data_IF_546737817833
#
_entry.id   IF_546737817833
#
_cell.length_a   1.000
_cell.length_b   1.000
_cell.length_c   1.000
_cell.angle_alpha   90.00
_cell.angle_beta   90.00
_cell.angle_gamma   90.00
#
_symmetry.space_group_name_H-M   'P 1'
#
loop_
_entity.id
_entity.type
_entity.pdbx_description
1 polymer ?
#
# COMPACT_ATOMS: atom_id res chain seq x y z
N UNK A 1 -52.24 -31.58 -22.68
CA UNK A 1 -51.86 -32.24 -24.19
C UNK A 1 -50.59 -31.86 -24.35
N UNK A 2 -50.05 -32.73 -22.86
CA UNK A 2 -48.81 -33.98 -23.71
C UNK A 2 -47.65 -33.88 -24.49
N UNK A 3 -46.64 -34.18 -25.01
CA UNK A 3 -45.76 -35.09 -24.08
C UNK A 3 -44.22 -34.17 -24.41
N UNK A 4 -43.55 -34.75 -23.59
CA UNK A 4 -42.46 -35.63 -23.16
C UNK A 4 -41.80 -36.34 -23.96
N UNK A 5 -40.26 -36.10 -24.44
CA UNK A 5 -39.31 -37.33 -25.04
C UNK A 5 -38.01 -36.98 -23.81
N UNK A 6 -37.33 -37.50 -23.50
CA UNK A 6 -36.18 -38.10 -22.68
C UNK A 6 -35.15 -39.07 -23.76
N UNK A 7 -33.61 -38.71 -23.97
CA UNK A 7 -32.98 -39.98 -23.90
C UNK A 7 -31.64 -39.43 -23.46
N UNK A 8 -30.45 -39.89 -22.37
CA UNK A 8 -29.57 -40.75 -22.69
C UNK A 8 -27.98 -39.84 -23.14
N UNK A 9 -27.27 -40.40 -22.63
CA UNK A 9 -26.47 -41.06 -21.40
C UNK A 9 -24.59 -41.07 -21.81
N UNK A 10 -23.68 -40.91 -20.44
CA UNK A 10 -22.61 -41.83 -20.86
C UNK A 10 -21.57 -40.77 -19.23
N UNK A 11 -21.59 -41.37 -18.19
CA UNK A 11 -20.33 -41.49 -17.45
C UNK A 11 -19.40 -42.10 -18.08
N UNK A 12 -18.08 -41.56 -18.03
CA UNK A 12 -17.04 -42.56 -17.22
C UNK A 12 -15.88 -42.19 -16.67
N UNK A 13 -16.09 -43.18 -15.39
CA UNK A 13 -15.10 -42.56 -14.76
C UNK A 13 -13.51 -43.19 -15.01
N UNK A 14 -12.81 -42.88 -14.47
CA UNK A 14 -10.97 -43.19 -14.26
C UNK A 14 -10.15 -42.88 -13.38
N UNK A 15 -10.32 -44.14 -12.21
CA UNK A 15 -9.86 -44.23 -11.14
C UNK A 15 -8.34 -44.56 -11.71
N UNK A 16 -7.14 -44.22 -11.01
CA UNK A 16 -6.08 -44.40 -10.27
C UNK A 16 -5.31 -44.15 -9.02
N UNK A 17 -5.45 -44.85 -8.05
CA UNK A 17 -4.56 -44.88 -7.20
C UNK A 17 -2.79 -45.30 -7.29
N UNK A 18 -2.17 -44.53 -5.98
CA UNK A 18 -0.99 -45.15 -5.88
C UNK A 18 -0.27 -44.15 -6.02
N UNK A 19 1.21 -43.74 -4.97
CA UNK A 19 1.14 -44.31 -3.89
C UNK A 19 2.12 -43.80 -2.53
N UNK A 20 2.56 -43.72 -1.41
CA UNK A 20 2.80 -43.17 -0.32
C UNK A 20 4.22 -43.26 -0.86
N UNK A 21 5.07 -42.13 0.17
CA UNK A 21 6.37 -42.14 0.42
C UNK A 21 6.56 -41.11 1.98
N UNK A 22 6.74 -41.57 2.62
CA UNK A 22 6.89 -40.85 4.43
C UNK A 22 8.59 -41.31 4.55
N UNK A 23 9.61 -40.59 5.11
CA UNK A 23 10.55 -40.74 5.82
C UNK A 23 11.36 -38.95 6.31
N UNK A 24 11.17 -38.61 7.48
CA UNK A 24 11.63 -39.67 8.51
C UNK A 24 13.07 -39.15 8.40
N UNK A 25 13.35 -38.12 9.58
CA UNK A 25 15.05 -37.86 10.60
C UNK A 25 16.05 -37.73 9.79
N UNK A 26 17.07 -37.30 9.86
CA UNK A 26 17.27 -36.69 11.57
C UNK A 26 18.35 -35.73 11.43
N UNK A 27 18.98 -34.77 12.66
CA UNK A 27 20.05 -34.62 12.95
C UNK A 27 20.95 -34.45 12.71
N UNK A 28 22.46 -33.79 12.30
CA UNK A 28 23.54 -33.89 12.56
C UNK A 28 24.25 -32.82 12.94
N UNK A 29 24.92 -32.95 14.58
CA UNK A 29 25.82 -32.24 15.32
C UNK A 29 26.70 -32.93 15.34
N UNK A 30 27.40 -31.88 15.22
CA UNK A 30 28.88 -32.15 15.52
C UNK A 30 29.51 -30.39 16.08
N UNK A 31 30.02 -30.17 17.45
CA UNK A 31 30.79 -30.62 18.09
C UNK A 31 32.31 -30.57 17.41
N UNK A 32 33.03 -30.08 18.09
CA UNK A 32 33.90 -29.25 19.14
C UNK A 32 34.91 -28.35 18.71
N UNK A 33 35.50 -27.21 18.88
CA UNK A 33 36.34 -26.83 20.10
C UNK A 33 38.15 -26.61 19.71
N UNK A 34 38.44 -25.58 19.92
CA UNK A 34 39.34 -25.59 21.07
C UNK A 34 40.19 -24.17 20.47
N UNK A 35 40.51 -23.28 21.72
CA UNK A 35 41.85 -22.64 22.15
C UNK A 35 41.97 -21.05 21.50
N UNK A 36 41.81 -19.93 22.34
CA UNK A 36 42.71 -19.45 22.78
C UNK A 36 43.78 -18.80 21.94
N UNK A 37 44.37 -17.43 22.00
CA UNK A 37 44.89 -16.36 23.19
C UNK A 37 45.09 -15.21 22.53
N UNK A 38 45.08 -14.24 23.30
CA UNK A 38 46.12 -12.85 23.59
C UNK A 38 46.44 -11.59 22.31
N UNK A 39 45.82 -10.46 22.63
CA UNK A 39 46.65 -9.70 22.84
C UNK A 39 46.39 -8.52 21.97
N UNK A 40 46.31 -7.56 22.48
CA UNK A 40 46.33 -5.89 21.20
C UNK A 40 45.41 -4.78 21.18
N UNK A 41 45.86 -3.54 22.54
CA UNK A 41 45.30 -2.70 22.57
C UNK A 41 45.28 -1.47 20.99
N UNK A 42 44.48 -0.59 21.00
CA UNK A 42 44.62 0.32 20.18
C UNK A 42 43.66 1.31 20.25
N UNK A 43 43.39 2.22 21.12
CA UNK A 43 43.87 3.28 20.74
C UNK A 43 42.65 4.45 20.02
N UNK A 44 41.35 5.04 20.11
CA UNK A 44 40.63 6.11 19.47
C UNK A 44 40.11 6.72 20.23
N UNK A 45 40.54 7.46 19.74
CA UNK A 45 40.22 9.36 20.63
C UNK A 45 38.81 10.06 20.84
N UNK A 46 38.37 10.55 21.65
CA UNK A 46 37.96 11.73 21.65
C UNK A 46 37.16 12.29 20.67
N UNK A 47 35.68 12.83 21.26
CA UNK A 47 34.96 14.42 20.85
C UNK A 47 34.48 13.90 19.57
N UNK A 48 33.04 14.06 19.26
CA UNK A 48 32.09 15.38 19.68
C UNK A 48 30.66 15.21 19.31
N UNK A 49 30.33 15.74 20.52
CA UNK A 49 28.81 16.08 20.31
C UNK A 49 28.57 17.01 19.19
N UNK A 50 27.81 16.73 18.50
CA UNK A 50 27.13 17.30 17.42
C UNK A 50 25.68 17.20 17.97
N UNK A 51 24.79 17.80 18.75
CA UNK A 51 23.50 18.27 19.01
C UNK A 51 22.54 18.65 17.73
N UNK A 52 22.41 17.40 17.21
CA UNK A 52 21.57 18.33 15.47
C UNK A 52 20.27 18.07 16.70
N UNK A 53 19.92 19.55 17.53
CA UNK A 53 18.77 19.91 17.92
C UNK A 53 18.22 20.12 16.26
N UNK A 54 17.07 19.23 16.08
CA UNK A 54 16.13 19.60 15.12
C UNK A 54 15.49 20.25 15.64
N UNK A 55 15.61 21.51 15.50
CA UNK A 55 14.42 22.44 16.07
C UNK A 55 12.84 21.66 15.55
N UNK A 56 11.97 21.28 16.29
CA UNK A 56 10.44 21.32 15.99
C UNK A 56 10.07 22.26 15.45
N UNK A 57 10.01 22.11 14.07
CA UNK A 57 9.71 23.25 13.14
C UNK A 57 8.40 23.47 13.65
N UNK A 58 8.27 24.75 14.37
CA UNK A 58 6.89 25.28 14.76
C UNK A 58 6.19 24.40 14.11
N UNK A 59 4.75 23.52 14.61
CA UNK A 59 3.46 23.38 14.38
C UNK A 59 2.72 24.40 13.56
N UNK A 60 3.10 24.83 12.57
CA UNK A 60 2.65 26.08 11.57
C UNK A 60 1.06 24.89 10.68
N UNK A 61 0.01 25.30 11.44
CA UNK A 61 -1.66 24.82 11.14
C UNK A 61 -1.43 25.14 9.59
N UNK A 62 -1.29 23.81 8.43
CA UNK A 62 -1.93 24.56 7.23
C UNK A 62 -3.38 24.16 6.49
N UNK A 63 -3.37 25.68 6.24
CA UNK A 63 -4.59 25.57 5.60
C UNK A 63 -5.02 24.91 4.36
N UNK A 64 -6.76 24.98 4.04
CA UNK A 64 -7.06 24.32 2.68
C UNK A 64 -6.40 24.79 1.51
N UNK A 65 -6.65 26.21 1.39
CA UNK A 65 -5.88 26.81 0.80
C UNK A 65 -4.33 26.53 0.27
N UNK A 66 -3.51 26.48 1.16
CA UNK A 66 -1.99 25.86 1.28
C UNK A 66 -2.01 24.58 0.97
N UNK A 67 -2.83 23.50 1.36
CA UNK A 67 -2.74 22.21 1.07
C UNK A 67 -2.67 22.20 -0.43
N UNK A 68 -3.85 22.86 -1.10
CA UNK A 68 -4.47 22.88 -2.23
C UNK A 68 -3.04 23.26 -3.01
N UNK A 69 -2.56 24.09 -2.85
CA UNK A 69 -1.05 24.80 -3.62
C UNK A 69 0.06 23.54 -3.68
N UNK A 70 -0.18 23.34 -2.47
CA UNK A 70 1.11 21.93 -1.99
C UNK A 70 0.87 20.76 -2.85
N UNK A 71 -0.08 20.55 -3.39
CA UNK A 71 -0.53 19.49 -3.79
C UNK A 71 -0.45 19.57 -5.51
N UNK A 72 -0.66 20.72 -5.94
CA UNK A 72 -0.33 21.60 -7.44
C UNK A 72 1.30 21.59 -7.91
N UNK A 73 1.83 21.55 -6.93
CA UNK A 73 3.54 21.21 -6.85
C UNK A 73 4.31 19.80 -7.13
N UNK A 74 2.66 18.75 -7.22
CA UNK A 74 3.43 17.62 -6.94
C UNK A 74 2.96 17.26 -8.70
N UNK A 75 4.00 17.43 -9.62
CA UNK A 75 4.14 17.21 -10.90
C UNK A 75 3.68 15.71 -11.65
N UNK A 76 4.38 15.01 -10.44
CA UNK A 76 4.02 13.19 -10.99
C UNK A 76 2.76 12.85 -10.42
N UNK A 77 1.86 13.17 -9.78
CA UNK A 77 0.04 12.87 -9.39
C UNK A 77 -0.08 13.32 -10.55
N UNK A 78 -1.03 12.10 -11.47
CA UNK A 78 -1.86 12.42 -12.56
C UNK A 78 -3.39 12.91 -11.78
N UNK A 79 -4.19 12.12 -10.87
CA UNK A 79 -5.24 12.13 -10.04
C UNK A 79 -4.84 12.64 -8.63
N UNK A 80 -5.89 13.35 -7.94
CA UNK A 80 -5.26 13.56 -6.63
C UNK A 80 -6.66 13.95 -5.82
N UNK A 81 -7.23 13.05 -4.95
CA UNK A 81 -8.74 13.49 -4.09
C UNK A 81 -7.96 13.38 -2.22
N UNK A 82 -8.76 14.37 -1.47
CA UNK A 82 -8.41 14.08 -0.48
C UNK A 82 -9.61 14.19 0.39
N UNK A 83 -9.90 13.67 1.26
CA UNK A 83 -11.48 13.19 1.93
C UNK A 83 -11.28 13.39 3.35
N UNK A 84 -12.43 13.19 4.29
CA UNK A 84 -12.15 12.97 5.64
C UNK A 84 -12.43 11.80 5.81
N UNK A 85 -12.68 11.09 7.52
CA UNK A 85 -13.47 10.01 7.76
C UNK A 85 -15.00 9.56 7.59
N UNK A 86 -15.79 10.74 7.46
CA UNK A 86 -17.02 10.68 7.20
C UNK A 86 -17.20 10.93 5.45
N UNK A 87 -16.14 10.17 4.68
CA UNK A 87 -16.18 10.35 3.26
C UNK A 87 -16.50 11.80 2.74
N UNK A 88 -16.79 13.37 3.26
CA UNK A 88 -16.32 14.39 2.29
C UNK A 88 -15.43 14.60 1.54
N UNK A 89 -15.17 14.98 0.92
CA UNK A 89 -14.30 15.61 -0.05
C UNK A 89 -13.75 16.88 0.15
N UNK A 90 -12.80 17.34 0.69
CA UNK A 90 -12.06 18.25 0.61
C UNK A 90 -11.39 19.20 -0.82
N UNK A 91 -10.94 18.56 -0.92
CA UNK A 91 -10.69 18.84 -2.54
C UNK A 91 -10.01 17.66 -3.70
N UNK A 92 -9.54 17.74 -4.78
CA UNK A 92 -9.13 17.23 -5.95
C UNK A 92 -9.63 17.42 -6.97
N UNK A 93 -8.61 16.94 -8.11
CA UNK A 93 -9.06 17.04 -9.32
C UNK A 93 -9.78 16.13 -10.22
N UNK A 94 -10.06 15.02 -9.45
CA UNK A 94 -10.91 14.09 -9.68
C UNK A 94 -12.07 14.20 -9.15
N UNK A 95 -13.30 13.74 -9.25
CA UNK A 95 -14.58 13.28 -8.44
C UNK A 95 -14.83 11.87 -8.69
N UNK A 96 -14.74 11.26 -7.19
CA UNK A 96 -15.43 9.94 -7.47
C UNK A 96 -16.36 9.41 -7.99
N UNK A 97 -16.97 8.11 -8.25
CA UNK A 97 -18.40 7.89 -8.78
C UNK A 97 -19.13 7.41 -7.43
N UNK A 98 -20.57 7.02 -7.65
CA UNK A 98 -21.12 6.94 -6.78
C UNK A 98 -20.62 5.60 -5.85
N UNK A 99 -20.29 5.54 -4.65
CA UNK A 99 -20.20 4.57 -3.85
C UNK A 99 -18.56 4.04 -3.63
N UNK A 100 -17.97 5.14 -4.36
CA UNK A 100 -15.91 4.68 -4.51
C UNK A 100 -15.24 4.99 -2.99
N UNK A 101 -16.18 6.55 -2.92
CA UNK A 101 -15.40 7.14 -1.27
C UNK A 101 -15.86 5.75 -0.27
N UNK A 102 -17.38 5.32 -0.16
CA UNK A 102 -17.21 4.60 0.83
C UNK A 102 -16.37 2.96 1.17
N UNK A 103 -16.07 2.93 -0.60
CA UNK A 103 -14.87 1.69 -0.85
C UNK A 103 -13.57 2.40 -0.13
N UNK A 104 -13.27 3.49 -0.23
CA UNK A 104 -12.13 4.47 0.25
C UNK A 104 -11.53 4.33 2.15
N UNK A 105 -12.82 4.63 2.21
CA UNK A 105 -12.90 4.50 4.12
C UNK A 105 -12.94 3.07 4.12
N UNK A 106 -13.14 2.00 3.67
CA UNK A 106 -12.88 0.57 4.31
C UNK A 106 -11.75 -0.03 4.06
N UNK A 107 -10.70 0.46 3.48
CA UNK A 107 -9.77 0.24 2.53
C UNK A 107 -8.43 -0.29 3.94
N UNK A 108 -8.51 0.32 4.79
CA UNK A 108 -8.05 0.45 6.15
C UNK A 108 -8.69 -0.67 6.88
N UNK A 109 -9.74 -1.35 6.51
CA UNK A 109 -10.23 -2.29 8.25
C UNK A 109 -9.91 -3.73 7.88
N UNK A 110 -9.46 -4.37 7.23
CA UNK A 110 -9.29 -5.92 6.70
C UNK A 110 -8.30 -5.84 5.32
N UNK A 111 -7.11 -6.56 5.90
CA UNK A 111 -5.80 -6.30 4.81
C UNK A 111 -6.55 -7.78 3.59
N UNK A 112 -7.33 -8.45 3.87
CA UNK A 112 -7.24 -9.89 2.96
C UNK A 112 -8.51 -9.47 2.12
N UNK A 113 -9.97 -8.69 2.35
CA UNK A 113 -10.48 -7.96 1.69
C UNK A 113 -10.03 -6.82 0.56
N UNK A 114 -9.14 -6.13 1.08
CA UNK A 114 -8.95 -4.95 0.35
C UNK A 114 -8.03 -5.77 -0.64
N UNK A 115 -7.03 -6.54 -0.19
CA UNK A 115 -6.17 -6.87 -1.41
C UNK A 115 -6.85 -8.15 -2.09
N UNK A 116 -8.33 -8.86 -1.67
CA UNK A 116 -9.10 -9.40 -2.76
C UNK A 116 -9.73 -8.29 -3.69
N UNK A 117 -10.58 -7.15 -3.13
CA UNK A 117 -11.44 -6.36 -3.88
C UNK A 117 -10.62 -5.27 -4.54
N UNK A 118 -9.47 -4.76 -3.96
CA UNK A 118 -8.56 -3.68 -5.00
C UNK A 118 -8.81 -2.07 -4.68
N UNK A 119 -8.80 -1.19 -5.45
CA UNK A 119 -9.12 0.04 -5.08
C UNK A 119 -9.98 0.50 -6.16
N UNK A 120 -10.82 0.96 -6.23
CA UNK A 120 -11.88 1.49 -7.56
C UNK A 120 -11.82 2.90 -7.55
N UNK A 121 -11.19 3.66 -9.19
CA UNK A 121 -11.31 4.88 -8.74
C UNK A 121 -11.89 5.39 -10.24
N UNK A 122 -13.02 6.39 -10.96
CA UNK A 122 -13.71 6.45 -11.92
C UNK A 122 -14.17 5.66 -12.48
N UNK A 123 -14.54 4.12 -11.81
CA UNK A 123 -14.88 2.94 -12.30
C UNK A 123 -14.07 1.95 -12.61
N UNK A 124 -12.45 2.42 -12.64
CA UNK A 124 -11.33 1.49 -13.01
C UNK A 124 -10.91 0.54 -11.77
N UNK A 125 -10.98 -0.91 -12.06
CA UNK A 125 -10.33 -1.38 -10.82
C UNK A 125 -8.45 -1.23 -10.92
N UNK A 126 -7.89 -1.37 -9.74
CA UNK A 126 -6.42 -1.22 -9.42
C UNK A 126 -6.50 -2.57 -8.24
N UNK A 127 -5.62 -3.40 -9.16
CA UNK A 127 -5.18 -4.43 -7.96
C UNK A 127 -3.93 -4.05 -7.39
N UNK A 128 -4.62 -4.40 -5.98
CA UNK A 128 -3.13 -4.05 -4.45
C UNK A 128 -2.30 -4.87 -4.49
N UNK A 129 -1.60 -4.14 -4.78
CA UNK A 129 -0.03 -5.72 -4.81
C UNK A 129 0.36 -5.34 -3.42
N UNK A 130 0.19 -3.95 -2.59
CA UNK A 130 0.83 -3.76 -1.60
C UNK A 130 -0.26 -2.93 -0.30
N UNK A 131 -0.54 -3.95 0.53
CA UNK A 131 -0.69 -3.45 2.35
C UNK A 131 0.22 -2.91 2.75
N UNK A 132 0.35 -1.92 3.59
CA UNK A 132 1.51 -1.83 4.59
C UNK A 132 1.02 -0.28 5.40
N UNK A 133 -0.69 -0.30 6.07
CA UNK A 133 -0.86 1.00 6.68
C UNK A 133 0.18 1.42 7.46
N UNK A 134 0.34 3.12 7.39
CA UNK A 134 -0.91 4.22 6.66
C UNK A 134 -0.85 3.76 4.93
N UNK A 135 -0.23 2.38 3.97
CA UNK A 135 -0.50 3.16 2.76
C UNK A 135 -1.14 2.11 2.46
N UNK A 136 -2.26 1.85 1.36
CA UNK A 136 -2.34 0.79 0.51
C UNK A 136 -2.01 1.22 -1.24
N UNK A 137 -1.77 0.77 -1.49
CA UNK A 137 -1.02 1.35 -3.19
C UNK A 137 -1.56 -0.28 -4.36
N UNK A 138 -1.75 -0.14 -5.59
CA UNK A 138 -1.96 -1.08 -6.37
C UNK A 138 -1.54 -0.17 -7.56
N UNK A 139 -2.17 -1.45 -9.15
CA UNK A 139 -1.97 -1.30 -10.53
C UNK A 139 -3.17 -1.48 -11.47
N UNK A 140 -2.97 -0.49 -12.04
CA UNK A 140 -3.76 -1.19 -13.35
C UNK A 140 -3.30 -1.34 -14.77
N UNK A 141 -3.66 -1.89 -15.13
CA UNK A 141 -2.78 -1.95 -17.08
C UNK A 141 -2.49 -2.96 -17.57
N UNK A 142 -2.41 -3.33 -18.82
CA UNK A 142 -1.72 -4.69 -19.61
C UNK A 142 0.12 -3.92 -19.40
N UNK A 143 0.93 -5.21 -19.13
CA UNK A 143 2.09 -4.87 -19.18
C UNK A 143 2.60 -5.21 -20.44
N UNK A 144 1.79 -5.34 -21.31
CA UNK A 144 2.13 -5.65 -22.88
C UNK A 144 1.74 -4.33 -23.74
N UNK A 145 0.70 -3.25 -23.04
CA UNK A 145 0.32 -2.10 -23.67
C UNK A 145 1.19 -0.74 -23.54
N UNK A 146 1.92 -1.35 -22.39
CA UNK A 146 2.91 0.04 -21.63
C UNK A 146 1.97 1.26 -20.76
N UNK A 147 0.88 1.08 -20.90
CA UNK A 147 -0.22 1.73 -19.90
C UNK A 147 -0.40 1.40 -18.91
N UNK A 148 0.80 1.35 -18.01
CA UNK A 148 0.07 1.10 -16.81
C UNK A 148 -0.03 2.26 -15.93
N UNK A 149 -1.13 2.56 -15.22
CA UNK A 149 -1.70 3.44 -13.84
C UNK A 149 -1.93 2.79 -12.50
N UNK A 150 -0.71 3.44 -11.80
CA UNK A 150 -0.57 3.22 -10.26
C UNK A 150 -1.11 4.17 -9.64
N UNK A 151 -2.17 3.25 -8.30
CA UNK A 151 -3.03 4.11 -7.33
C UNK A 151 -2.22 3.70 -6.01
N UNK A 152 -2.47 4.59 -4.96
CA UNK A 152 -2.19 5.11 -3.84
C UNK A 152 -2.67 5.93 -2.88
N UNK A 153 -2.83 5.02 -1.86
CA UNK A 153 -4.20 5.67 -0.74
C UNK A 153 -3.21 6.08 0.62
N UNK A 154 -3.79 7.21 0.95
CA UNK A 154 -2.53 6.67 2.30
C UNK A 154 -3.59 7.53 3.70
N UNK A 155 -3.85 7.04 4.55
CA UNK A 155 -4.26 7.35 5.93
C UNK A 155 -3.76 8.39 7.18
N UNK A 156 -4.43 9.26 7.22
CA UNK A 156 -3.87 10.31 8.26
C UNK A 156 -4.67 10.55 9.37
N UNK A 157 -4.16 9.78 10.63
CA UNK A 157 -4.92 9.99 11.86
C UNK A 157 -4.56 11.40 12.46
N UNK A 158 -5.21 12.78 12.63
CA UNK A 158 -5.59 13.58 13.27
C UNK A 158 -6.10 14.18 14.50
N UNK A 159 -5.84 13.25 15.66
CA UNK A 159 -6.53 13.26 17.21
C UNK A 159 -7.97 12.47 16.43
N UNK A 160 -8.96 12.84 16.63
CA UNK A 160 -10.32 12.43 16.39
C UNK A 160 -10.56 12.45 14.61
N UNK A 161 -10.01 13.21 14.34
CA UNK A 161 -10.31 12.90 12.91
C UNK A 161 -9.27 11.97 11.92
N UNK A 162 -9.94 11.73 11.28
CA UNK A 162 -9.14 11.21 9.93
C UNK A 162 -9.10 11.47 8.82
N UNK A 163 -7.77 11.83 7.98
CA UNK A 163 -8.41 12.18 7.00
C UNK A 163 -7.45 11.18 5.72
N UNK A 164 -8.05 11.42 4.75
CA UNK A 164 -7.12 10.58 3.55
C UNK A 164 -7.16 11.14 1.93
N UNK A 165 -5.21 10.85 1.54
CA UNK A 165 -5.02 11.24 0.20
C UNK A 165 -5.07 10.21 -0.81
N UNK A 166 -5.94 10.19 -1.79
CA UNK A 166 -5.18 9.11 -2.86
C UNK A 166 -4.68 9.90 -4.06
N UNK A 167 -3.76 9.35 -4.67
CA UNK A 167 -3.41 9.59 -5.46
C UNK A 167 -3.29 8.76 -6.85
N UNK A 168 -3.12 9.10 -8.13
CA UNK A 168 -2.76 8.33 -9.03
C UNK A 168 -1.24 8.89 -9.53
N UNK A 169 -0.51 7.92 -10.76
CA UNK A 169 0.54 7.85 -11.39
C UNK A 169 0.73 7.03 -12.62
N UNK A 170 1.22 7.58 -13.77
CA UNK A 170 1.62 7.22 -15.27
C UNK A 170 2.81 7.13 -15.06
N UNK A 171 3.57 5.93 -15.96
CA UNK A 171 4.36 5.83 -16.84
C UNK A 171 4.72 7.31 -17.40
N UNK A 172 6.40 7.37 -16.73
CA UNK A 172 7.45 7.32 -16.37
C UNK A 172 7.33 7.55 -15.20
N UNK A 173 6.77 7.50 -13.94
CA UNK A 173 6.29 7.72 -12.59
C UNK A 173 6.20 6.34 -12.39
N UNK A 174 7.17 5.84 -10.92
CA UNK A 174 6.88 4.63 -10.57
C UNK A 174 6.53 4.73 -9.33
N UNK A 175 6.15 3.58 -8.94
CA UNK A 175 5.05 3.94 -6.97
C UNK A 175 6.88 3.61 -6.01
N UNK A 176 7.71 3.28 -6.58
CA UNK A 176 8.76 4.30 -5.80
C UNK A 176 9.29 5.87 -5.75
N UNK A 177 8.64 6.24 -6.38
CA UNK A 177 8.62 7.66 -6.56
C UNK A 177 7.76 8.23 -5.90
N UNK A 178 6.27 8.03 -6.49
CA UNK A 178 4.92 8.36 -6.00
C UNK A 178 4.55 8.15 -4.51
N UNK A 179 4.86 7.20 -3.94
CA UNK A 179 4.60 6.65 -2.96
C UNK A 179 5.32 7.46 -1.38
N UNK A 180 6.39 7.40 -2.10
CA UNK A 180 7.60 8.64 -0.60
C UNK A 180 6.53 9.50 -0.86
N UNK A 181 7.06 10.16 -2.44
CA UNK A 181 5.88 11.57 -2.06
C UNK A 181 4.75 11.99 -1.26
N UNK A 182 3.54 10.71 -1.76
CA UNK A 182 2.19 10.54 -1.32
C UNK A 182 2.47 10.53 0.28
N UNK A 183 3.38 9.29 0.99
CA UNK A 183 3.52 9.77 2.62
C UNK A 183 4.38 11.10 3.15
N UNK A 184 5.09 11.72 2.58
CA UNK A 184 6.16 12.53 2.85
C UNK A 184 4.87 14.11 2.82
N UNK A 185 3.81 13.98 1.95
CA UNK A 185 2.73 15.04 1.71
C UNK A 185 1.63 15.16 3.07
N UNK A 186 1.58 13.87 3.25
CA UNK A 186 0.40 13.21 4.22
C UNK A 186 0.96 13.80 5.81
N UNK A 187 2.42 12.83 6.39
CA UNK A 187 2.97 13.62 7.15
C UNK A 187 3.23 15.08 7.18
N UNK A 188 3.20 15.91 6.61
CA UNK A 188 4.36 17.10 6.59
C UNK A 188 2.81 18.05 6.48
N UNK A 189 2.04 17.94 5.77
CA UNK A 189 1.21 18.95 5.13
C UNK A 189 -0.30 18.40 5.45
N UNK A 190 -0.64 17.47 5.59
CA UNK A 190 -1.71 17.16 5.67
C UNK A 190 -2.20 16.62 7.20
N UNK A 191 -1.19 16.28 7.75
CA UNK A 191 -1.42 15.88 9.28
C UNK A 191 -1.82 17.01 9.78
N UNK A 192 -1.22 18.21 9.21
CA UNK A 192 -1.07 19.68 10.14
C UNK A 192 -2.08 20.66 9.66
N UNK A 193 -3.47 20.01 8.95
CA UNK A 193 -4.53 20.53 8.38
C UNK A 193 -5.08 20.83 9.39
N UNK A 194 -5.76 22.51 9.83
CA UNK A 194 -6.49 22.70 11.31
C UNK A 194 -7.86 23.34 10.18
#
# INVERSE_FOLDING_TARGET
MDAGKTLKTAASAASSQSALSAHSSASNVLLADDAATSGGSSSGSSSSASGNNVTAAEAGSVTLAGLQEAVKAQKEWTKHLVHDGDGKLLFGNVKPLDGEVAGFLKLFNKREDTMASGIVLLGEQYDVHRFHPPLVYGRRGDPSLEEGEGIAVCKVAQGSRTLFCLITYVYPTLSARAVPQLKEFCETQLAKLS
#
